data_IF_717845789313
#
_entry.id   IF_717845789313
#
_cell.length_a   1.000
_cell.length_b   1.000
_cell.length_c   1.000
_cell.angle_alpha   90.00
_cell.angle_beta   90.00
_cell.angle_gamma   90.00
#
_symmetry.space_group_name_H-M   'P 1'
#
loop_
_entity.id
_entity.type
_entity.pdbx_description
1 polymer ?
#
# COMPACT_ATOMS: atom_id res chain seq x y z
N UNK A 1 1.81 -1.07 -14.08
CA UNK A 1 3.00 -1.50 -13.93
C UNK A 1 3.14 -2.22 -12.92
N UNK A 2 4.58 -3.43 -12.98
CA UNK A 2 4.28 -4.20 -11.60
C UNK A 2 5.01 -3.45 -10.07
N UNK A 3 4.66 -3.73 -9.07
CA UNK A 3 5.18 -2.98 -7.94
C UNK A 3 4.27 -2.32 -7.54
N UNK A 4 3.20 -2.03 -8.06
CA UNK A 4 2.01 -1.20 -7.69
C UNK A 4 1.92 0.94 -7.17
N UNK A 5 2.32 1.22 -6.03
CA UNK A 5 2.68 2.16 -5.81
C UNK A 5 4.01 2.23 -5.71
N UNK A 6 4.91 1.03 -6.09
CA UNK A 6 6.25 1.19 -6.16
C UNK A 6 7.32 1.17 -7.61
N UNK A 7 6.19 2.08 -8.05
CA UNK A 7 6.50 1.49 -10.23
C UNK A 7 6.45 3.17 -10.53
N UNK A 8 7.13 3.14 -11.71
CA UNK A 8 7.45 4.71 -12.03
C UNK A 8 6.39 5.33 -12.78
N UNK A 9 4.75 4.58 -12.32
CA UNK A 9 3.32 5.84 -12.50
C UNK A 9 3.40 5.92 -10.89
N UNK A 10 3.35 6.01 -9.75
CA UNK A 10 3.38 6.21 -8.59
C UNK A 10 4.13 6.95 -8.08
N UNK A 11 5.27 6.16 -8.03
CA UNK A 11 6.64 6.66 -7.37
C UNK A 11 6.87 6.84 -6.31
N UNK A 12 6.89 5.76 -5.14
CA UNK A 12 6.88 5.81 -3.90
C UNK A 12 8.02 4.83 -3.49
N UNK A 13 8.72 5.41 -2.36
CA UNK A 13 9.80 4.38 -2.41
C UNK A 13 9.36 3.10 -1.33
N UNK A 14 9.82 2.56 -1.51
CA UNK A 14 9.92 0.84 -0.51
C UNK A 14 10.27 1.36 1.09
N UNK A 15 8.92 1.18 1.90
CA UNK A 15 9.58 1.65 3.43
C UNK A 15 9.12 0.26 3.76
N UNK A 16 9.32 0.20 5.00
CA UNK A 16 9.78 -1.44 6.06
C UNK A 16 11.29 -1.59 5.96
N UNK A 17 11.45 -2.96 7.28
CA UNK A 17 12.67 -3.46 7.43
C UNK A 17 12.46 -4.73 6.89
N UNK A 18 13.51 -5.53 6.48
CA UNK A 18 12.77 -6.88 6.52
C UNK A 18 14.15 -8.15 7.02
N UNK A 19 13.72 -9.23 6.54
CA UNK A 19 14.90 -10.35 7.34
C UNK A 19 15.33 -9.71 8.77
N UNK A 20 13.67 -9.75 9.32
CA UNK A 20 13.76 -9.52 10.71
C UNK A 20 13.18 -11.03 11.47
N UNK A 21 14.16 -11.45 12.76
CA UNK A 21 13.04 -12.24 13.53
C UNK A 21 11.55 -11.75 14.09
N UNK A 22 10.62 -12.97 14.08
CA UNK A 22 11.63 -14.44 14.35
C UNK A 22 11.47 -15.19 13.56
N UNK A 23 11.25 -14.79 11.95
CA UNK A 23 11.25 -15.54 10.60
C UNK A 23 12.21 -14.44 9.57
N UNK A 24 13.58 -14.60 9.89
CA UNK A 24 14.45 -13.75 9.36
C UNK A 24 14.75 -14.45 8.24
N UNK A 25 14.05 -15.14 7.53
CA UNK A 25 14.18 -15.78 6.09
C UNK A 25 13.29 -15.10 5.17
N UNK A 26 12.17 -14.04 5.56
CA UNK A 26 11.23 -12.81 4.78
C UNK A 26 11.84 -12.00 4.56
N UNK A 27 11.40 -11.82 3.29
CA UNK A 27 12.24 -10.31 2.50
C UNK A 27 13.18 -10.33 1.68
N UNK A 28 14.11 -11.99 1.28
CA UNK A 28 14.94 -12.03 0.50
C UNK A 28 14.14 -11.80 -1.22
N UNK A 29 13.22 -12.43 -1.72
CA UNK A 29 12.58 -11.79 -2.64
C UNK A 29 12.29 -10.42 -3.07
N UNK A 30 11.97 -9.72 -1.88
CA UNK A 30 11.91 -8.28 -2.07
C UNK A 30 13.57 -7.81 -2.27
N UNK A 31 14.57 -8.13 -1.76
CA UNK A 31 15.89 -7.77 -2.11
C UNK A 31 16.20 -7.87 -3.51
N UNK A 32 15.77 -9.23 -3.64
CA UNK A 32 16.15 -9.82 -5.32
C UNK A 32 15.66 -8.56 -6.23
N UNK A 33 14.57 -8.49 -6.16
CA UNK A 33 14.31 -7.76 -7.43
C UNK A 33 13.61 -5.96 -6.70
N UNK A 34 14.09 -5.88 -5.60
CA UNK A 34 13.15 -4.17 -5.14
C UNK A 34 14.45 -3.42 -5.61
N UNK A 35 13.85 -2.09 -5.98
CA UNK A 35 15.20 -0.73 -6.31
C UNK A 35 16.22 -0.91 -5.38
N UNK A 36 17.45 -0.31 -5.79
CA UNK A 36 18.50 -0.18 -4.72
C UNK A 36 18.61 1.48 -4.89
N UNK A 37 17.49 2.69 -5.72
CA UNK A 37 17.45 4.12 -5.32
C UNK A 37 16.03 3.70 -4.53
N UNK A 38 16.71 5.25 -3.48
CA UNK A 38 15.72 6.16 -2.54
C UNK A 38 14.53 7.32 -2.55
N UNK A 39 13.54 7.04 -2.49
CA UNK A 39 13.07 8.80 -2.64
C UNK A 39 11.67 8.46 -3.37
N UNK A 40 10.51 9.44 -3.04
CA UNK A 40 9.63 9.35 -3.22
C UNK A 40 9.18 10.91 -4.71
N UNK A 41 8.82 10.79 -5.75
CA UNK A 41 8.33 11.40 -7.03
C UNK A 41 10.08 11.52 -7.28
N UNK A 42 10.46 10.65 -7.92
CA UNK A 42 11.86 10.77 -8.09
C UNK A 42 11.80 10.17 -9.91
N UNK A 43 12.64 10.58 -10.81
CA UNK A 43 12.93 10.32 -12.04
C UNK A 43 12.61 8.93 -12.07
N UNK A 44 11.55 8.20 -13.24
CA UNK A 44 11.18 7.03 -13.92
C UNK A 44 11.91 5.77 -13.05
N UNK A 45 13.41 6.06 -13.34
CA UNK A 45 14.62 5.00 -13.48
C UNK A 45 14.84 4.54 -12.18
N UNK A 46 14.45 5.40 -11.34
CA UNK A 46 14.80 4.83 -9.67
C UNK A 46 14.10 3.84 -9.35
N UNK A 47 12.50 3.45 -9.73
CA UNK A 47 11.64 2.51 -9.61
C UNK A 47 12.13 0.99 -10.29
N UNK A 48 13.02 1.19 -11.19
CA UNK A 48 13.59 -0.32 -12.26
C UNK A 48 12.52 -0.89 -12.56
N UNK A 49 11.40 -0.11 -12.74
CA UNK A 49 10.26 -1.29 -13.57
C UNK A 49 10.90 -2.45 -14.88
N UNK A 50 11.67 -2.07 -14.92
CA UNK A 50 12.11 -3.38 -16.26
C UNK A 50 12.46 -4.30 -15.03
N UNK A 51 13.33 -4.39 -14.15
CA UNK A 51 13.70 -4.89 -13.70
C UNK A 51 12.73 -6.11 -12.97
N UNK A 52 11.85 -5.26 -12.33
CA UNK A 52 11.06 -6.46 -11.94
C UNK A 52 9.83 -7.27 -12.88
N UNK A 53 9.90 -6.75 -14.36
CA UNK A 53 9.40 -7.15 -14.88
C UNK A 53 10.23 -8.47 -15.61
N UNK A 54 11.57 -8.50 -15.74
CA UNK A 54 12.54 -9.92 -15.80
C UNK A 54 12.41 -10.53 -14.20
N UNK A 55 12.33 -10.05 -13.77
CA UNK A 55 12.08 -11.28 -12.68
C UNK A 55 11.10 -11.87 -12.91
N UNK A 56 10.06 -11.21 -13.09
CA UNK A 56 8.72 -12.11 -13.43
C UNK A 56 8.80 -12.92 -14.78
N UNK A 57 9.34 -12.28 -15.61
CA UNK A 57 9.75 -12.97 -16.76
C UNK A 57 10.21 -14.05 -16.89
N UNK A 58 11.45 -14.22 -15.72
CA UNK A 58 12.78 -15.47 -15.55
C UNK A 58 11.84 -16.33 -14.81
N UNK A 59 10.29 -16.71 -14.10
CA UNK A 59 9.86 -17.49 -13.57
C UNK A 59 9.13 -18.33 -14.36
N UNK A 60 9.40 -19.56 -14.52
CA UNK A 60 8.60 -20.39 -15.47
C UNK A 60 7.24 -20.94 -15.64
N UNK A 61 6.74 -21.45 -14.01
CA UNK A 61 5.40 -21.41 -13.35
C UNK A 61 4.60 -20.19 -13.57
N UNK A 62 5.32 -18.65 -13.40
CA UNK A 62 4.40 -17.77 -13.60
C UNK A 62 3.86 -17.16 -15.03
N UNK A 63 2.23 -17.47 -15.04
CA UNK A 63 1.94 -16.62 -16.33
C UNK A 63 1.22 -15.35 -15.62
N UNK A 64 1.79 -14.09 -16.65
CA UNK A 64 1.34 -12.97 -16.34
C UNK A 64 0.15 -12.39 -17.28
N UNK A 65 -1.10 -11.80 -16.71
CA UNK A 65 -2.13 -11.02 -17.50
C UNK A 65 -1.66 -9.43 -17.13
N UNK A 66 -0.74 -8.74 -17.81
CA UNK A 66 -0.96 -7.31 -18.07
C UNK A 66 -1.61 -7.04 -18.39
N UNK A 67 -2.04 -6.00 -18.10
CA UNK A 67 -3.49 -4.93 -18.41
C UNK A 67 -4.45 -5.36 -18.06
N UNK A 68 -4.86 -6.45 -16.89
CA UNK A 68 -6.20 -6.93 -16.68
C UNK A 68 -6.25 -6.60 -15.30
N UNK A 69 -7.71 -6.44 -15.44
CA UNK A 69 -8.73 -6.33 -14.13
C UNK A 69 -9.20 -6.93 -13.65
N UNK A 70 -9.69 -7.43 -12.67
CA UNK A 70 -10.57 -8.69 -11.93
C UNK A 70 -11.91 -7.97 -11.95
N UNK A 71 -12.91 -8.14 -12.51
CA UNK A 71 -14.05 -8.02 -12.72
C UNK A 71 -15.26 -8.63 -12.32
N UNK A 72 -15.15 -9.91 -12.08
CA UNK A 72 -16.06 -10.76 -11.75
C UNK A 72 -15.61 -12.24 -10.73
N UNK A 73 -16.24 -12.68 -9.75
CA UNK A 73 -15.79 -14.41 -9.17
C UNK A 73 -17.30 -14.76 -9.10
N UNK A 74 -16.82 -15.96 -9.77
CA UNK A 74 -17.80 -17.12 -9.51
C UNK A 74 -17.59 -17.98 -8.43
N UNK A 75 -18.40 -18.15 -7.78
CA UNK A 75 -18.16 -19.04 -6.68
C UNK A 75 -19.33 -20.08 -6.32
N UNK A 76 -19.30 -20.93 -5.62
CA UNK A 76 -19.64 -22.24 -5.02
C UNK A 76 -19.51 -22.72 -3.63
N UNK A 77 -20.70 -22.54 -2.72
CA UNK A 77 -20.69 -22.24 -1.30
C UNK A 77 -20.05 -21.30 -0.89
N UNK A 78 -18.57 -21.67 0.01
CA UNK A 78 -17.79 -20.47 0.85
C UNK A 78 -16.35 -20.28 -0.18
N UNK A 79 -16.36 -21.07 -1.53
CA UNK A 79 -14.87 -21.63 -2.67
C UNK A 79 -15.79 -20.48 -3.55
N UNK A 80 -14.01 -20.24 -3.74
CA UNK A 80 -13.84 -19.25 -5.70
C UNK A 80 -13.95 -20.28 -6.45
N UNK A 81 -14.44 -20.15 -7.38
CA UNK A 81 -14.14 -21.54 -8.79
C UNK A 81 -13.31 -20.70 -9.65
N UNK A 82 -13.37 -19.18 -10.03
CA UNK A 82 -13.33 -18.90 -11.29
C UNK A 82 -13.17 -17.41 -10.39
N UNK A 83 -12.10 -16.62 -11.27
CA UNK A 83 -12.34 -15.03 -11.39
C UNK A 83 -12.36 -14.36 -13.13
N UNK A 84 -13.13 -13.90 -12.90
CA UNK A 84 -13.03 -13.18 -14.70
C UNK A 84 -12.13 -12.14 -14.30
N UNK A 85 -10.81 -12.01 -15.43
CA UNK A 85 -10.33 -10.89 -15.87
C UNK A 85 -10.30 -10.10 -16.90
N UNK A 86 -10.67 -8.94 -16.87
CA UNK A 86 -10.92 -8.14 -18.35
C UNK A 86 -9.64 -7.09 -18.52
N UNK A 87 -9.04 -7.38 -19.87
CA UNK A 87 -7.98 -6.58 -20.07
C UNK A 87 -8.58 -5.09 -20.48
N UNK A 88 -7.82 -4.12 -19.97
CA UNK A 88 -8.30 -2.70 -19.98
C UNK A 88 -8.29 -1.76 -21.05
N UNK A 89 -7.65 -2.14 -22.17
CA UNK A 89 -7.65 -1.38 -23.49
C UNK A 89 -8.51 -2.12 -24.55
N UNK A 90 -8.89 -3.88 -24.62
CA UNK A 90 -9.46 -4.83 -25.77
C UNK A 90 -10.77 -4.65 -24.92
N UNK A 91 -10.85 -4.95 -23.88
CA UNK A 91 -12.46 -5.29 -23.33
C UNK A 91 -12.82 -6.95 -23.07
N UNK A 92 -11.55 -7.55 -23.53
CA UNK A 92 -11.48 -9.01 -23.57
C UNK A 92 -11.48 -9.62 -22.34
N UNK A 93 -12.17 -10.37 -22.21
CA UNK A 93 -12.52 -11.44 -20.86
C UNK A 93 -11.44 -12.51 -20.90
N UNK A 94 -11.52 -12.67 -19.77
CA UNK A 94 -10.67 -14.23 -19.46
C UNK A 94 -10.56 -14.82 -18.13
N UNK A 95 -11.35 -16.10 -18.21
CA UNK A 95 -11.59 -16.77 -17.03
C UNK A 95 -10.56 -17.42 -16.27
N UNK A 96 -10.25 -17.54 -15.14
CA UNK A 96 -8.99 -17.96 -14.63
C UNK A 96 -9.72 -18.99 -13.30
N UNK A 97 -9.42 -20.60 -13.32
CA UNK A 97 -9.97 -21.23 -12.63
C UNK A 97 -8.32 -22.19 -11.55
N UNK A 98 -8.78 -21.90 -10.10
CA UNK A 98 -7.56 -22.56 -9.42
C UNK A 98 -8.18 -22.87 -8.31
N UNK A 99 -7.73 -24.20 -7.70
CA UNK A 99 -8.26 -24.22 -6.60
C UNK A 99 -7.72 -23.20 -5.14
N UNK A 100 -7.18 -22.36 -5.36
CA UNK A 100 -6.69 -21.25 -4.72
C UNK A 100 -6.71 -19.73 -5.38
N UNK A 101 -6.67 -18.85 -4.26
CA UNK A 101 -6.71 -17.73 -4.85
C UNK A 101 -5.57 -16.26 -3.85
N UNK A 102 -5.52 -15.69 -4.20
CA UNK A 102 -4.62 -14.88 -3.41
C UNK A 102 -5.55 -13.10 -3.82
N UNK A 103 -5.90 -12.25 -2.79
CA UNK A 103 -6.01 -11.00 -3.13
C UNK A 103 -5.23 -10.12 -3.29
N UNK A 104 -3.81 -9.53 -4.25
CA UNK A 104 -3.26 -8.93 -3.92
C UNK A 104 -3.63 -7.40 -4.45
N UNK A 105 -4.58 -6.99 -4.70
CA UNK A 105 -4.89 -5.99 -5.32
C UNK A 105 -4.94 -4.81 -4.40
N UNK A 106 -4.65 -4.81 -3.31
CA UNK A 106 -4.75 -3.57 -2.50
C UNK A 106 -6.15 -2.93 -2.06
N UNK A 107 -6.66 -3.01 -3.27
CA UNK A 107 -8.37 -2.52 -2.77
C UNK A 107 -9.22 -3.74 -2.37
N UNK A 108 -8.82 -5.25 -1.99
CA UNK A 108 -9.70 -5.94 -1.80
C UNK A 108 -10.94 -6.71 -2.65
N UNK A 109 -10.30 -6.22 -4.01
CA UNK A 109 -11.03 -6.52 -4.90
C UNK A 109 -11.61 -7.87 -5.04
N UNK A 110 -10.68 -9.01 -5.46
CA UNK A 110 -11.50 -10.24 -5.59
C UNK A 110 -12.24 -11.18 -4.62
N UNK A 111 -11.78 -10.37 -3.10
CA UNK A 111 -12.11 -10.58 -2.05
C UNK A 111 -13.71 -9.66 -1.66
N UNK A 112 -13.69 -8.90 -2.29
CA UNK A 112 -15.21 -8.12 -2.56
C UNK A 112 -16.14 -8.84 -3.32
N UNK A 113 -15.83 -9.07 -4.94
CA UNK A 113 -16.08 -9.76 -5.51
C UNK A 113 -16.69 -11.02 -5.21
N UNK A 114 -16.04 -11.87 -4.42
CA UNK A 114 -16.49 -13.44 -3.98
C UNK A 114 -17.42 -13.00 -3.03
N UNK A 115 -17.74 -12.05 -1.93
CA UNK A 115 -18.26 -11.81 -1.19
C UNK A 115 -17.97 -12.33 0.52
N UNK A 116 -16.68 -11.81 0.75
CA UNK A 116 -15.49 -11.98 1.31
C UNK A 116 -15.78 -10.30 2.65
N UNK A 117 -16.40 -11.06 3.73
CA UNK A 117 -16.18 -9.78 4.88
C UNK A 117 -15.31 -8.93 5.11
N UNK A 118 -15.41 -7.38 4.99
CA UNK A 118 -14.62 -6.29 4.86
C UNK A 118 -15.03 -5.16 5.51
N UNK A 119 -14.07 -4.20 5.88
CA UNK A 119 -14.41 -2.68 6.52
C UNK A 119 -13.43 -2.10 5.79
N UNK A 120 -14.31 -0.49 6.10
CA UNK A 120 -13.47 0.53 5.23
C UNK A 120 -14.21 1.64 5.77
N UNK A 121 -12.98 2.93 6.14
CA UNK A 121 -12.93 3.50 7.10
C UNK A 121 -12.69 3.42 8.64
N UNK A 122 -12.77 4.36 9.18
CA UNK A 122 -12.27 4.16 10.88
C UNK A 122 -13.33 3.28 11.84
N UNK A 123 -13.12 2.23 12.55
CA UNK A 123 -13.70 1.51 13.70
C UNK A 123 -13.79 2.76 14.99
N UNK A 124 -14.64 2.41 15.63
CA UNK A 124 -14.90 3.77 16.72
C UNK A 124 -14.10 2.66 17.82
N UNK A 125 -13.47 3.14 18.48
CA UNK A 125 -12.89 3.35 19.95
C UNK A 125 -12.66 2.44 20.70
N UNK A 126 -14.23 1.86 21.16
CA UNK A 126 -14.72 1.23 21.96
C UNK A 126 -14.79 -0.55 20.91
N UNK A 127 -14.77 -0.22 19.70
CA UNK A 127 -14.75 -1.27 19.16
C UNK A 127 -13.65 -2.59 19.62
N UNK A 128 -12.79 -1.98 19.45
CA UNK A 128 -11.30 -2.73 19.60
C UNK A 128 -10.64 -2.32 20.74
N UNK A 129 -11.33 -1.13 21.78
CA UNK A 129 -10.31 -0.23 22.91
C UNK A 129 -9.20 0.86 22.12
N UNK A 130 -9.15 1.13 20.93
CA UNK A 130 -7.95 1.80 20.61
C UNK A 130 -8.14 3.28 21.01
N UNK A 131 -7.07 3.76 21.75
CA UNK A 131 -6.58 5.09 21.90
C UNK A 131 -6.84 6.09 20.27
N UNK A 132 -6.11 5.59 19.48
CA UNK A 132 -5.64 6.29 18.57
C UNK A 132 -7.32 6.23 17.07
N UNK A 133 -8.34 5.75 17.72
CA UNK A 133 -9.39 5.40 16.74
C UNK A 133 -10.51 6.66 17.50
N UNK A 134 -11.47 6.86 16.55
CA UNK A 134 -12.25 8.21 16.65
C UNK A 134 -12.96 7.53 17.91
N UNK A 135 -13.71 8.34 18.65
CA UNK A 135 -15.19 8.29 19.69
C UNK A 135 -16.10 7.55 18.85
N UNK A 136 -16.77 7.74 17.85
CA UNK A 136 -17.43 7.22 16.68
C UNK A 136 -17.05 6.42 15.38
N UNK A 137 -17.50 5.92 14.84
CA UNK A 137 -16.60 4.88 14.05
C UNK A 137 -17.58 6.00 12.56
N UNK A 138 -16.82 6.41 11.48
CA UNK A 138 -16.51 6.89 10.37
C UNK A 138 -16.48 6.61 9.59
N UNK A 139 -16.35 7.08 7.98
CA UNK A 139 -16.22 6.69 6.91
C UNK A 139 -15.08 6.87 5.98
N UNK A 140 -14.03 7.79 7.27
CA UNK A 140 -12.72 8.63 6.45
C UNK A 140 -11.59 7.01 6.27
N UNK A 141 -10.73 7.51 5.67
CA UNK A 141 -10.05 6.46 5.09
C UNK A 141 -8.75 7.78 5.18
N UNK A 142 -7.32 7.03 4.69
CA UNK A 142 -6.25 7.84 4.54
C UNK A 142 -6.41 8.25 3.32
N UNK A 143 -6.36 8.69 2.43
CA UNK A 143 -6.10 9.35 1.41
C UNK A 143 -5.11 9.18 0.07
N UNK A 144 -5.86 9.73 -0.84
CA UNK A 144 -4.51 9.00 -2.28
C UNK A 144 -3.89 10.56 -2.35
N UNK A 145 -2.41 10.18 -2.93
CA UNK A 145 -1.61 10.89 -3.29
C UNK A 145 -1.52 11.20 -4.70
N UNK A 146 -1.46 12.36 -5.62
CA UNK A 146 -0.88 12.31 -6.92
C UNK A 146 0.93 13.46 -6.69
N UNK A 147 1.42 12.91 -6.62
CA UNK A 147 2.93 13.34 -6.24
C UNK A 147 3.16 14.01 -7.76
N UNK A 148 4.22 14.78 -7.85
CA UNK A 148 4.71 15.65 -8.98
C UNK A 148 6.11 16.36 -8.38
N UNK A 149 7.33 16.57 -9.40
CA UNK A 149 8.31 17.39 -8.97
C UNK A 149 8.18 18.40 -10.32
N UNK A 150 8.79 19.73 -10.59
CA UNK A 150 9.25 20.02 -11.74
C UNK A 150 11.31 20.39 -11.42
N UNK A 151 11.14 20.63 -12.66
CA UNK A 151 12.97 20.74 -13.40
C UNK A 151 13.28 22.54 -13.52
N UNK A 152 14.47 22.50 -13.43
CA UNK A 152 14.93 23.45 -13.56
C UNK A 152 15.24 23.46 -15.50
N UNK A 153 15.14 24.03 -16.10
CA UNK A 153 15.73 24.70 -17.30
C UNK A 153 16.27 25.26 -17.24
N UNK A 154 17.19 26.32 -16.56
CA UNK A 154 18.32 27.45 -16.87
C UNK A 154 17.69 28.54 -17.54
N UNK A 155 16.63 28.31 -18.26
CA UNK A 155 15.77 29.48 -18.73
C UNK A 155 14.16 29.69 -18.25
N UNK A 156 13.84 30.67 -18.86
CA UNK A 156 12.51 31.07 -18.96
C UNK A 156 11.53 29.93 -19.44
N UNK A 157 10.48 29.72 -18.51
CA UNK A 157 9.71 28.73 -19.02
C UNK A 157 8.10 29.53 -18.69
N UNK A 158 6.85 29.17 -19.35
CA UNK A 158 5.64 29.92 -19.21
C UNK A 158 4.92 28.46 -18.48
N UNK A 159 4.25 29.07 -18.07
CA UNK A 159 2.71 27.53 -18.15
C UNK A 159 1.26 28.92 -18.38
N UNK A 160 0.20 28.05 -18.70
CA UNK A 160 -0.90 28.46 -18.97
C UNK A 160 -1.74 28.97 -17.68
N UNK A 161 -2.87 30.02 -17.58
CA UNK A 161 -3.65 30.34 -16.53
C UNK A 161 -4.86 30.10 -17.01
N UNK A 162 -5.67 29.24 -16.03
CA UNK A 162 -6.83 29.11 -16.70
C UNK A 162 -7.83 29.61 -15.12
N UNK A 163 -9.16 29.57 -15.93
CA UNK A 163 -10.36 30.20 -14.78
C UNK A 163 -11.36 29.33 -14.07
N UNK A 164 -10.80 27.96 -14.38
CA UNK A 164 -11.82 26.71 -13.69
C UNK A 164 -10.94 25.89 -13.08
N UNK A 165 -10.00 26.72 -12.41
CA UNK A 165 -9.05 26.03 -11.15
C UNK A 165 -9.31 26.18 -10.01
N UNK A 166 -8.70 25.71 -9.38
CA UNK A 166 -8.73 26.25 -7.62
C UNK A 166 -8.07 27.17 -7.45
N UNK A 167 -9.08 28.21 -6.92
CA UNK A 167 -8.76 29.29 -6.50
C UNK A 167 -7.25 29.54 -5.76
N UNK A 168 -5.88 30.00 -5.85
CA UNK A 168 -4.80 29.80 -4.92
C UNK A 168 -4.91 31.74 -5.13
N UNK A 169 -4.23 32.25 -4.19
CA UNK A 169 -3.35 33.39 -3.90
C UNK A 169 -1.76 33.20 -3.11
N UNK A 170 -1.41 34.46 -2.90
CA UNK A 170 -0.16 34.71 -2.26
C UNK A 170 -0.25 33.91 -0.72
N UNK A 171 -1.18 34.03 0.17
CA UNK A 171 -1.81 33.47 1.31
C UNK A 171 -1.83 31.81 1.45
N UNK A 172 -2.59 31.53 0.57
CA UNK A 172 -3.11 29.83 0.59
C UNK A 172 -2.15 29.13 -0.68
N UNK A 173 -1.17 29.81 -1.88
CA UNK A 173 -0.60 28.70 -2.45
C UNK A 173 0.36 28.35 -1.39
N UNK A 174 0.61 26.73 -2.15
CA UNK A 174 2.25 26.01 -1.89
C UNK A 174 3.28 26.11 -2.51
N UNK A 175 3.76 26.92 -1.88
CA UNK A 175 5.65 27.90 -2.27
C UNK A 175 6.21 26.75 -2.23
N UNK A 176 6.50 25.52 -3.14
CA UNK A 176 6.87 24.10 -3.40
C UNK A 176 7.31 23.98 -5.28
N UNK A 177 8.36 22.80 -5.36
CA UNK A 177 8.85 22.65 -6.32
C UNK A 177 8.67 20.90 -7.03
N UNK A 178 8.00 20.69 -6.01
CA UNK A 178 8.05 18.81 -5.51
C UNK A 178 6.77 19.06 -4.87
N UNK A 179 5.67 17.92 -5.20
CA UNK A 179 4.74 17.06 -4.18
C UNK A 179 4.60 16.10 -4.08
N UNK A 180 5.02 15.37 -2.56
CA UNK A 180 5.21 14.27 -2.28
C UNK A 180 4.08 13.64 -1.33
N UNK A 181 3.84 12.52 -0.97
CA UNK A 181 2.52 11.62 0.25
C UNK A 181 1.65 12.31 0.40
N UNK A 182 2.39 14.18 1.10
CA UNK A 182 1.47 15.12 2.06
C UNK A 182 0.39 15.87 0.70
N UNK A 183 0.40 15.75 -0.46
CA UNK A 183 -0.34 16.28 -1.20
C UNK A 183 -1.39 15.31 -1.58
N UNK A 184 -2.48 14.96 -0.60
CA UNK A 184 -3.43 13.43 -0.62
C UNK A 184 -4.66 14.63 -0.52
N UNK A 185 -5.53 13.68 -1.33
CA UNK A 185 -7.27 14.07 -1.52
C UNK A 185 -7.92 12.97 -1.07
N UNK A 186 -9.04 13.54 -0.92
CA UNK A 186 -10.12 12.45 -0.78
C UNK A 186 -10.30 11.17 0.32
N UNK A 187 -9.62 11.77 1.48
CA UNK A 187 -10.23 11.75 2.69
C UNK A 187 -11.38 11.18 3.48
N UNK A 188 -12.49 12.22 3.27
CA UNK A 188 -13.78 11.67 3.18
C UNK A 188 -14.51 11.08 2.17
N UNK A 189 -14.00 10.65 1.24
CA UNK A 189 -14.58 10.38 -0.04
C UNK A 189 -14.50 8.15 -0.22
N UNK A 190 -15.04 7.78 -1.27
CA UNK A 190 -15.02 6.64 -1.22
C UNK A 190 -13.64 6.36 -2.34
N UNK A 191 -12.56 5.95 -1.48
CA UNK A 191 -11.28 5.85 -2.55
C UNK A 191 -11.05 4.81 -3.55
N UNK A 192 -12.38 3.59 -3.57
CA UNK A 192 -12.61 3.17 -4.77
C UNK A 192 -13.48 3.53 -5.96
N UNK A 193 -14.91 4.21 -5.23
CA UNK A 193 -16.13 4.18 -6.33
C UNK A 193 -15.61 5.47 -6.85
N UNK A 194 -14.88 6.57 -6.06
CA UNK A 194 -14.71 8.37 -6.32
C UNK A 194 -13.43 8.26 -6.73
N UNK A 195 -12.37 7.03 -7.10
CA UNK A 195 -10.94 7.72 -7.56
C UNK A 195 -10.67 8.26 -8.31
N UNK A 196 -11.28 7.88 -9.65
CA UNK A 196 -11.50 8.93 -10.91
C UNK A 196 -11.56 10.22 -10.27
N UNK A 197 -12.20 10.62 -9.38
CA UNK A 197 -13.11 12.40 -9.00
C UNK A 197 -11.55 12.57 -8.05
N UNK A 198 -10.83 11.74 -6.87
CA UNK A 198 -9.58 12.01 -6.18
C UNK A 198 -9.02 12.60 -6.73
N UNK A 199 -8.13 11.71 -7.71
CA UNK A 199 -7.12 11.86 -8.94
C UNK A 199 -7.23 13.11 -9.47
N UNK A 200 -8.48 13.27 -10.37
CA UNK A 200 -8.93 14.77 -11.00
C UNK A 200 -8.44 15.56 -9.90
N UNK A 201 -9.06 15.64 -9.04
CA UNK A 201 -8.71 16.99 -8.02
C UNK A 201 -7.48 16.98 -7.83
N UNK A 202 -6.43 16.21 -6.96
CA UNK A 202 -5.56 16.27 -7.17
C UNK A 202 -4.34 16.87 -8.23
N UNK A 203 -4.69 16.23 -9.48
CA UNK A 203 -4.49 16.80 -10.69
C UNK A 203 -4.88 18.39 -10.69
N UNK A 204 -5.89 18.64 -10.58
CA UNK A 204 -6.46 20.14 -10.83
C UNK A 204 -5.75 20.92 -9.66
N UNK A 205 -5.75 20.21 -8.30
CA UNK A 205 -4.73 21.19 -7.58
C UNK A 205 -3.24 21.92 -7.96
N UNK A 206 -2.52 20.58 -8.46
CA UNK A 206 -1.29 20.36 -8.33
C UNK A 206 -1.45 21.78 -9.75
N UNK A 207 -1.88 21.95 -10.90
CA UNK A 207 -1.86 22.50 -12.07
C UNK A 207 -2.43 24.22 -11.61
N UNK A 208 -3.63 24.12 -10.98
CA UNK A 208 -3.83 25.47 -10.09
C UNK A 208 -2.85 25.88 -9.75
N UNK A 209 -2.66 25.74 -8.43
CA UNK A 209 -0.96 25.71 -7.41
C UNK A 209 -0.02 26.44 -8.71
N UNK A 210 0.49 25.28 -9.28
CA UNK A 210 1.63 25.96 -10.16
C UNK A 210 1.60 26.76 -11.56
N UNK A 211 -0.10 27.00 -12.21
CA UNK A 211 -0.34 28.23 -12.54
C UNK A 211 -0.16 29.46 -12.00
N UNK A 212 -0.65 29.41 -10.58
CA UNK A 212 -0.22 30.65 -9.66
C UNK A 212 1.29 30.89 -8.92
N UNK A 213 1.54 30.14 -9.18
CA UNK A 213 3.01 30.22 -8.82
C UNK A 213 4.08 30.64 -9.94
N UNK A 214 3.65 30.36 -11.18
CA UNK A 214 4.29 30.66 -12.71
C UNK A 214 3.54 32.35 -13.22
N UNK A 215 2.29 32.58 -12.74
CA UNK A 215 2.03 33.76 -13.22
C UNK A 215 1.07 34.87 -11.86
N UNK A 216 0.57 34.24 -10.91
CA UNK A 216 -0.04 35.10 -10.22
C UNK A 216 0.87 35.66 -8.82
N UNK A 217 2.24 35.22 -8.38
CA UNK A 217 2.65 35.22 -7.62
C UNK A 217 3.93 36.48 -8.29
N UNK A 218 3.87 37.78 -7.25
CA UNK A 218 4.95 38.61 -7.73
C UNK A 218 5.78 38.38 -7.61
N UNK A 219 6.82 37.74 -6.14
CA UNK A 219 8.05 36.90 -6.38
C UNK A 219 7.97 35.66 -6.83
N UNK A 220 7.95 35.70 -7.95
CA UNK A 220 7.99 33.95 -8.61
C UNK A 220 9.37 33.69 -9.21
N UNK A 221 10.50 34.60 -8.65
CA UNK A 221 11.92 33.97 -9.42
C UNK A 221 12.45 32.68 -9.29
N UNK A 222 12.10 32.28 -8.00
CA UNK A 222 12.30 30.62 -7.92
C UNK A 222 11.64 29.76 -8.77
N UNK A 223 10.63 30.10 -9.67
CA UNK A 223 9.43 29.24 -10.33
C UNK A 223 9.70 29.32 -12.05
N UNK A 224 10.48 30.62 -11.87
CA UNK A 224 10.48 31.36 -13.69
C UNK A 224 11.19 30.01 -14.41
N UNK A 225 12.57 29.87 -13.89
CA UNK A 225 13.03 28.88 -15.18
C UNK A 225 12.59 27.32 -15.15
N UNK A 226 11.80 26.94 -14.00
CA UNK A 226 11.22 26.31 -13.59
C UNK A 226 9.71 25.30 -14.32
N UNK A 227 9.87 24.12 -14.91
CA UNK A 227 8.67 23.42 -15.67
C UNK A 227 8.41 22.13 -15.02
N UNK A 228 7.21 21.03 -14.79
CA UNK A 228 6.56 20.17 -14.25
C UNK A 228 7.08 19.68 -15.18
N UNK A 229 7.91 18.58 -14.45
CA UNK A 229 9.22 17.30 -15.02
C UNK A 229 8.53 16.21 -14.81
N UNK A 230 7.19 15.72 -14.19
CA UNK A 230 6.50 15.03 -14.06
C UNK A 230 5.45 15.05 -13.23
N UNK A 231 3.91 14.73 -13.57
CA UNK A 231 2.74 14.33 -12.76
C UNK A 231 2.42 13.37 -12.49
N UNK A 232 1.87 12.92 -11.46
CA UNK A 232 1.47 11.35 -11.64
C UNK A 232 -0.23 11.18 -12.19
N UNK A 233 -0.47 10.45 -13.17
CA UNK A 233 -1.54 10.01 -13.99
C UNK A 233 -2.27 8.94 -12.89
N UNK A 234 -1.90 8.71 -11.99
CA UNK A 234 -2.44 7.42 -10.84
C UNK A 234 -2.10 8.15 -9.98
N UNK A 235 -3.31 8.00 -8.81
CA UNK A 235 -3.42 8.32 -7.33
C UNK A 235 -2.84 7.25 -6.69
N UNK A 236 -1.62 7.43 -6.07
CA UNK A 236 -1.14 6.60 -4.78
C UNK A 236 -2.48 6.09 -3.69
N UNK A 237 -2.70 4.55 -3.72
CA UNK A 237 -3.68 4.68 -2.29
C UNK A 237 -3.04 4.17 -1.33
N UNK A 238 -3.02 4.56 -0.14
CA UNK A 238 -3.20 3.91 1.32
C UNK A 238 -3.80 2.87 1.58
N UNK A 239 -5.41 3.39 1.63
CA UNK A 239 -6.24 2.64 2.26
C UNK A 239 -7.37 2.56 1.40
N UNK A 240 -7.94 1.40 1.96
CA UNK A 240 -9.83 1.26 1.22
C UNK A 240 -10.23 0.16 1.63
N UNK A 241 -10.45 -0.97 1.02
CA UNK A 241 -11.41 -2.11 2.32
C UNK A 241 -10.47 -2.84 2.75
N UNK A 242 -10.25 -3.33 3.97
CA UNK A 242 -9.58 -4.44 4.07
C UNK A 242 -10.33 -5.37 4.95
N UNK A 243 -9.98 -6.58 4.04
CA UNK A 243 -10.63 -7.78 4.48
C UNK A 243 -10.64 -8.98 5.71
N UNK A 244 -11.56 -9.52 6.00
CA UNK A 244 -11.72 -9.89 7.17
C UNK A 244 -11.11 -10.94 7.13
N UNK A 245 -10.04 -11.78 8.65
CA UNK A 245 -9.73 -13.22 8.73
C UNK A 245 -9.85 -13.54 9.72
N UNK A 246 -9.77 -14.26 10.50
CA UNK A 246 -10.06 -15.27 11.58
C UNK A 246 -9.35 -14.61 12.82
N UNK A 247 -8.26 -13.58 13.13
CA UNK A 247 -8.38 -12.23 13.68
C UNK A 247 -8.01 -10.97 12.46
N UNK A 248 -8.12 -9.82 13.29
CA UNK A 248 -7.76 -8.62 13.00
C UNK A 248 -6.81 -7.66 14.57
N UNK A 249 -5.79 -7.59 13.74
CA UNK A 249 -4.50 -7.11 14.06
C UNK A 249 -5.21 -5.34 14.48
N UNK A 250 -5.05 -4.96 15.59
CA UNK A 250 -5.40 -3.98 16.72
C UNK A 250 -4.30 -3.70 17.41
N UNK A 251 -4.34 -1.77 17.76
CA UNK A 251 -3.40 -1.48 18.60
C UNK A 251 -2.98 -1.75 19.39
N UNK A 252 -4.03 -2.43 20.48
CA UNK A 252 -3.36 -3.39 21.92
C UNK A 252 -2.11 -4.04 21.09
N UNK A 253 -2.25 -5.28 20.02
CA UNK A 253 -1.12 -6.08 19.40
C UNK A 253 0.20 -5.26 19.32
N UNK A 254 0.04 -3.99 18.88
CA UNK A 254 1.34 -3.59 18.94
C UNK A 254 1.96 -2.63 20.00
N UNK A 255 0.76 -2.04 20.85
CA UNK A 255 1.30 -1.48 22.09
C UNK A 255 2.05 -2.39 23.12
N UNK A 256 1.27 -3.54 22.78
CA UNK A 256 1.95 -4.17 23.94
C UNK A 256 2.66 -5.65 23.34
N UNK A 257 3.10 -5.36 22.09
CA UNK A 257 4.34 -6.74 21.82
C UNK A 257 3.67 -7.63 21.42
N UNK A 258 1.87 -7.70 21.48
CA UNK A 258 1.71 -9.60 21.52
C UNK A 258 2.41 -10.45 20.43
N UNK A 259 2.95 -11.27 20.93
CA UNK A 259 3.49 -12.44 20.30
C UNK A 259 2.61 -13.70 20.28
N UNK A 260 1.54 -14.02 18.80
CA UNK A 260 0.78 -14.65 18.74
C UNK A 260 1.82 -15.93 17.97
N UNK A 261 1.02 -17.05 18.71
CA UNK A 261 1.70 -18.57 17.78
C UNK A 261 1.36 -18.34 16.88
N UNK A 262 0.64 -17.85 15.97
CA UNK A 262 0.84 -17.85 14.24
C UNK A 262 1.56 -17.02 13.91
N UNK A 263 2.51 -16.13 14.54
CA UNK A 263 3.39 -14.92 13.98
C UNK A 263 4.47 -15.56 12.93
N UNK A 264 3.67 -14.42 11.95
CA UNK A 264 4.67 -14.74 10.29
C UNK A 264 5.34 -13.37 10.35
N UNK A 265 5.27 -12.17 9.16
CA UNK A 265 5.54 -11.45 8.73
C UNK A 265 5.99 -10.38 10.15
N UNK A 266 7.29 -9.60 10.03
CA UNK A 266 7.49 -8.41 10.92
C UNK A 266 7.44 -7.06 10.90
N UNK A 267 6.11 -6.53 11.04
CA UNK A 267 6.27 -4.88 10.59
C UNK A 267 6.88 -3.84 11.51
N UNK A 268 7.86 -2.95 11.32
CA UNK A 268 8.60 -1.76 11.73
C UNK A 268 8.23 -0.50 11.35
N UNK A 269 7.06 -0.44 10.40
CA UNK A 269 6.82 1.13 10.16
C UNK A 269 5.92 1.60 11.61
N UNK A 270 6.03 2.77 11.92
CA UNK A 270 5.10 3.34 12.97
C UNK A 270 3.76 3.19 12.95
N UNK A 271 3.22 3.44 13.71
CA UNK A 271 1.59 3.91 13.49
C UNK A 271 1.72 5.36 12.58
N UNK A 272 1.00 5.18 11.17
CA UNK A 272 1.45 6.48 10.55
C UNK A 272 0.20 6.59 10.67
N UNK A 273 -0.69 7.35 10.70
CA UNK A 273 -2.05 7.75 10.70
C UNK A 273 -2.07 9.24 9.82
N UNK A 274 -3.17 9.20 8.77
CA UNK A 274 -2.98 10.86 8.28
C UNK A 274 -4.42 10.96 8.67
N UNK A 275 -4.51 12.75 8.65
CA UNK A 275 -5.58 13.59 8.46
C UNK A 275 -5.69 14.49 7.87
N UNK A 276 -6.80 14.99 7.09
CA UNK A 276 -6.60 16.64 6.45
C UNK A 276 -5.97 17.68 7.55
N UNK A 277 -5.09 18.47 6.47
CA UNK A 277 -4.21 18.84 7.64
C UNK A 277 -5.55 20.22 7.92
N UNK A 278 -5.13 20.54 9.17
CA UNK A 278 -6.01 21.71 9.58
C UNK A 278 -6.11 23.07 8.80
N UNK A 279 -5.16 23.65 8.78
CA UNK A 279 -5.02 25.08 8.04
C UNK A 279 -5.29 24.86 6.82
N UNK A 280 -5.12 23.63 5.96
CA UNK A 280 -5.68 23.20 4.61
C UNK A 280 -7.33 22.95 4.82
N UNK A 281 -7.91 22.43 5.54
CA UNK A 281 -9.56 22.14 6.04
C UNK A 281 -10.16 24.15 6.30
N UNK A 282 -9.52 24.56 6.30
CA UNK A 282 -10.00 26.05 7.33
C UNK A 282 -9.79 26.40 5.68
N UNK A 283 -8.63 26.57 4.45
CA UNK A 283 -8.85 27.21 3.58
C UNK A 283 -9.20 26.68 2.55
N UNK A 284 -9.72 25.12 2.60
CA UNK A 284 -10.52 24.51 1.07
C UNK A 284 -11.13 23.80 1.60
N UNK A 285 -12.18 24.45 2.71
CA UNK A 285 -13.54 23.24 3.24
C UNK A 285 -14.12 22.19 2.71
N UNK A 286 -14.52 20.99 2.97
CA UNK A 286 -14.57 19.56 2.02
C UNK A 286 -13.44 20.04 0.75
N UNK A 287 -12.99 20.52 0.32
CA UNK A 287 -11.61 20.61 -0.77
C UNK A 287 -9.99 20.54 -0.22
N UNK A 288 -9.87 19.44 0.54
CA UNK A 288 -8.69 19.28 1.84
C UNK A 288 -7.83 18.85 0.40
N UNK A 289 -6.50 19.02 0.42
CA UNK A 289 -5.39 18.29 -0.56
C UNK A 289 -4.20 18.10 0.43
N UNK A 290 -3.93 18.49 1.67
CA UNK A 290 -3.33 18.12 2.45
C UNK A 290 -3.37 17.16 3.15
N UNK A 291 -2.49 16.29 3.76
CA UNK A 291 -2.58 15.63 4.93
C UNK A 291 -1.44 16.29 6.00
N UNK A 292 -2.07 16.30 7.17
CA UNK A 292 -1.24 16.42 8.70
C UNK A 292 -0.88 14.57 8.83
N UNK A 293 -0.16 14.57 9.54
CA UNK A 293 0.62 13.24 10.26
C UNK A 293 0.86 13.02 11.14
N UNK A 294 0.01 11.61 11.97
CA UNK A 294 0.65 11.25 13.35
C UNK A 294 1.02 10.19 13.38
N UNK A 295 2.82 9.93 13.46
CA UNK A 295 3.41 9.46 13.76
C UNK A 295 3.43 8.60 15.17
N UNK A 296 3.55 7.36 15.64
CA UNK A 296 4.04 6.90 16.78
C UNK A 296 4.59 5.70 16.73
N UNK A 297 6.02 5.99 17.56
CA UNK A 297 6.92 5.22 17.34
C UNK A 297 6.81 3.60 18.12
N UNK A 298 6.86 2.22 17.23
CA UNK A 298 6.67 1.37 18.07
C UNK A 298 7.73 0.46 17.86
N UNK A 299 7.79 -0.80 18.70
CA UNK A 299 8.54 -2.20 18.50
C UNK A 299 8.57 -2.70 17.49
N UNK A 300 9.28 -3.17 16.57
CA UNK A 300 8.93 -4.11 15.45
C UNK A 300 7.71 -5.54 16.45
N UNK A 301 7.03 -5.37 15.23
CA UNK A 301 5.67 -6.68 16.13
C UNK A 301 5.31 -7.80 14.62
N UNK A 302 5.74 -8.86 15.42
CA UNK A 302 4.80 -10.15 14.35
C UNK A 302 3.77 -9.80 13.89
N UNK A 303 3.10 -10.16 13.11
CA UNK A 303 1.76 -10.44 12.46
C UNK A 303 0.94 -11.72 12.35
N UNK A 304 -0.15 -11.91 12.64
CA UNK A 304 -0.14 -13.34 12.56
C UNK A 304 -0.60 -13.60 11.24
N UNK A 305 -0.61 -14.76 11.19
CA UNK A 305 -0.67 -15.72 10.00
C UNK A 305 -2.46 -15.64 9.63
N UNK A 306 -3.49 -15.38 10.47
CA UNK A 306 -4.69 -15.67 10.80
C UNK A 306 -5.02 -14.24 10.18
N UNK A 307 -4.12 -12.88 9.87
CA UNK A 307 -4.80 -11.93 9.00
C UNK A 307 -4.90 -11.75 7.70
N UNK A 308 -4.13 -12.96 7.32
CA UNK A 308 -3.82 -13.22 5.83
C UNK A 308 -4.60 -14.02 5.20
N UNK A 309 -6.02 -14.83 5.49
CA UNK A 309 -6.96 -15.19 4.55
C UNK A 309 -8.04 -14.97 5.08
N UNK A 310 -9.10 -15.14 4.07
CA UNK A 310 -10.78 -14.21 4.24
C UNK A 310 -11.03 -15.47 5.81
N UNK A 311 -11.81 -15.03 6.25
CA UNK A 311 -12.88 -15.75 7.88
C UNK A 311 -14.29 -16.43 6.80
N UNK A 312 -14.67 -16.08 5.95
CA UNK A 312 -16.09 -16.68 5.37
C UNK A 312 -15.47 -17.34 3.88
N UNK A 313 -14.54 -16.65 3.05
CA UNK A 313 -14.42 -17.12 1.58
C UNK A 313 -12.76 -18.24 1.63
N UNK A 314 -13.21 -19.64 1.97
CA UNK A 314 -12.38 -21.09 2.14
C UNK A 314 -11.06 -20.89 1.66
N UNK A 315 -11.24 -20.57 -0.06
CA UNK A 315 -10.04 -20.58 -0.54
C UNK A 315 -8.98 -19.05 -1.21
N UNK A 316 -9.34 -18.14 -0.09
CA UNK A 316 -9.12 -17.23 -0.45
C UNK A 316 -7.82 -16.70 0.30
N UNK A 317 -6.59 -16.35 -0.16
CA UNK A 317 -5.85 -15.66 0.85
C UNK A 317 -5.80 -14.00 0.69
N UNK A 318 -4.90 -13.62 1.49
CA UNK A 318 -4.89 -11.66 1.17
C UNK A 318 -3.33 -11.36 1.59
N UNK A 319 -3.04 -10.78 0.50
CA UNK A 319 -1.66 -10.02 1.11
C UNK A 319 -1.50 -8.38 0.49
N UNK A 320 -1.30 -7.61 1.07
CA UNK A 320 -1.18 -6.19 1.01
C UNK A 320 -1.83 -5.22 1.60
N UNK A 321 -2.23 -3.97 1.37
CA UNK A 321 -3.06 -3.22 2.63
C UNK A 321 -4.42 -3.75 2.84
N UNK A 322 -4.87 -4.49 2.14
CA UNK A 322 -6.14 -5.69 2.37
C UNK A 322 -6.30 -6.64 2.95
N UNK A 323 -5.00 -6.41 4.08
CA UNK A 323 -5.49 -7.80 4.82
C UNK A 323 -6.42 -7.48 6.67
N UNK A 324 -6.28 -8.28 7.39
CA UNK A 324 -6.94 -8.08 8.31
C UNK A 324 -6.87 -6.88 9.60
N UNK A 325 -7.11 -5.76 9.08
CA UNK A 325 -6.67 -5.00 10.61
C UNK A 325 -7.67 -4.01 10.89
N UNK A 326 -7.06 -3.26 11.66
CA UNK A 326 -8.20 -1.81 12.18
C UNK A 326 -7.53 -0.94 11.52
N UNK A 327 -8.07 0.40 11.10
CA UNK A 327 -7.26 1.68 10.35
C UNK A 327 -6.52 1.72 11.54
N UNK A 328 -6.10 1.87 13.05
CA UNK A 328 -4.93 2.14 13.47
C UNK A 328 -3.91 1.33 12.88
N UNK A 329 -4.08 -0.27 13.10
CA UNK A 329 -3.28 -1.03 12.88
C UNK A 329 -2.69 -1.06 11.21
N UNK A 330 -3.72 -0.42 10.66
CA UNK A 330 -3.01 -0.70 8.70
C UNK A 330 -1.80 0.26 8.75
N UNK A 331 -1.77 1.38 9.86
CA UNK A 331 -0.61 2.49 10.14
C UNK A 331 0.54 1.95 9.73
N UNK A 332 0.63 0.30 10.54
CA UNK A 332 2.45 0.08 10.64
C UNK A 332 2.45 -1.13 9.21
N UNK A 333 1.39 -1.93 9.52
CA UNK A 333 1.61 -3.00 7.96
C UNK A 333 1.98 -2.35 6.43
N UNK A 334 0.92 -1.18 6.05
CA UNK A 334 0.86 -1.20 4.31
C UNK A 334 1.75 -0.51 3.88
N UNK A 335 3.18 -0.28 4.47
CA UNK A 335 4.52 -0.01 3.38
C UNK A 335 4.94 -1.28 2.71
N UNK A 336 5.34 -0.82 1.77
CA UNK A 336 5.77 -2.08 0.57
C UNK A 336 6.53 -3.05 0.97
N UNK A 337 7.65 -3.17 1.86
CA UNK A 337 8.26 -4.49 2.05
C UNK A 337 7.59 -5.29 3.23
N UNK A 338 6.73 -4.69 3.61
CA UNK A 338 6.37 -4.86 4.23
C UNK A 338 4.86 -6.28 3.99
N UNK A 339 4.27 -5.66 3.03
CA UNK A 339 3.48 -6.44 1.94
C UNK A 339 3.90 -7.31 1.22
N UNK A 340 5.43 -7.03 1.16
CA UNK A 340 6.51 -7.98 -0.17
C UNK A 340 6.48 -9.25 0.87
N UNK A 341 6.91 -9.17 2.27
CA UNK A 341 6.87 -10.42 2.78
C UNK A 341 5.37 -10.84 3.41
N UNK A 342 4.31 -10.40 2.74
CA UNK A 342 2.85 -10.82 3.20
C UNK A 342 3.10 -12.11 2.20
N UNK A 343 3.42 -11.95 0.53
CA UNK A 343 3.20 -12.38 -0.28
C UNK A 343 4.18 -13.49 0.26
N UNK A 344 5.30 -13.63 0.04
CA UNK A 344 6.42 -14.68 0.93
C UNK A 344 5.88 -15.88 2.03
N UNK A 345 4.61 -15.05 2.51
CA UNK A 345 4.27 -15.74 3.59
C UNK A 345 2.36 -16.61 2.79
N UNK A 346 2.15 -15.95 2.27
CA UNK A 346 1.10 -16.53 1.61
C UNK A 346 1.61 -17.69 0.37
N UNK A 347 2.45 -17.53 -0.62
CA UNK A 347 3.01 -18.47 -1.59
C UNK A 347 3.19 -19.66 -0.46
N UNK A 348 3.70 -19.31 0.34
CA UNK A 348 4.42 -20.61 1.53
C UNK A 348 2.88 -21.71 1.99
N UNK A 349 1.77 -20.85 2.74
CA UNK A 349 1.31 -21.64 2.96
C UNK A 349 0.17 -21.95 1.61
N UNK A 350 -0.04 -21.38 0.23
CA UNK A 350 -0.57 -22.11 -0.37
C UNK A 350 0.58 -23.20 -0.93
N UNK A 351 1.18 -23.47 -0.94
CA UNK A 351 2.50 -24.77 -1.35
C UNK A 351 2.17 -25.98 -0.13
N UNK A 352 1.81 -25.45 1.19
CA UNK A 352 1.21 -26.25 1.93
C UNK A 352 -0.09 -26.70 1.59
N UNK A 353 -1.14 -25.85 1.19
CA UNK A 353 -2.48 -25.84 0.94
C UNK A 353 -2.99 -26.96 0.08
N UNK A 354 -1.47 -26.60 -1.08
CA UNK A 354 -1.59 -27.80 -2.17
C UNK A 354 -1.05 -28.97 -1.93
N UNK A 355 -0.15 -28.97 -0.85
CA UNK A 355 0.63 -30.71 -0.29
C UNK A 355 -0.47 -31.35 0.67
N UNK A 356 -1.26 -30.75 0.83
CA UNK A 356 -1.95 -31.51 1.84
C UNK A 356 -3.26 -31.30 2.01
N UNK A 357 -4.31 -30.83 0.69
CA UNK A 357 -5.39 -30.71 0.10
C UNK A 357 -5.97 -30.24 0.89
N UNK A 358 -5.58 -28.57 1.45
CA UNK A 358 -6.22 -28.71 2.41
C UNK A 358 -6.38 -26.42 2.28
N UNK A 359 -6.99 -26.07 3.31
CA UNK A 359 -7.65 -24.31 3.23
C UNK A 359 -6.48 -23.84 3.68
N UNK A 360 -6.84 -22.69 3.46
CA UNK A 360 -5.54 -22.20 3.95
C UNK A 360 -5.69 -21.62 5.75
N UNK A 361 -6.76 -21.66 6.24
CA UNK A 361 -7.43 -22.39 7.84
C UNK A 361 -6.60 -23.39 8.28
N UNK A 362 -7.28 -24.48 7.53
CA UNK A 362 -6.42 -25.83 8.08
C UNK A 362 -5.08 -25.50 8.28
N UNK A 363 -4.04 -24.89 7.24
CA UNK A 363 -2.80 -24.85 7.55
C UNK A 363 -2.39 -23.81 9.15
N UNK A 364 -2.93 -23.29 9.41
CA UNK A 364 -3.21 -22.42 11.25
C UNK A 364 -3.29 -23.74 11.82
N UNK A 365 -4.48 -24.42 11.71
CA UNK A 365 -4.94 -25.36 12.50
C UNK A 365 -3.96 -26.45 12.98
N UNK A 366 -3.32 -26.78 12.04
CA UNK A 366 -2.91 -28.90 11.56
C UNK A 366 -1.47 -28.60 11.09
N UNK A 367 -1.03 -27.55 10.38
CA UNK A 367 0.10 -27.41 9.71
C UNK A 367 0.92 -26.51 10.00
N UNK A 368 0.71 -25.50 10.93
CA UNK A 368 1.54 -24.17 10.93
C UNK A 368 3.04 -24.63 11.31
N UNK A 369 3.45 -25.57 12.59
CA UNK A 369 4.74 -25.84 12.38
C UNK A 369 5.86 -25.69 11.57
N UNK A 370 5.02 -26.55 10.22
CA UNK A 370 5.77 -26.38 8.97
C UNK A 370 5.70 -25.28 8.20
N UNK A 371 4.59 -24.53 8.33
CA UNK A 371 4.44 -23.34 8.20
C UNK A 371 5.68 -22.17 8.61
N UNK A 372 5.77 -22.17 9.47
CA UNK A 372 6.67 -21.43 10.44
C UNK A 372 8.25 -22.25 9.87
N UNK A 373 8.46 -23.32 10.01
CA UNK A 373 9.81 -23.71 9.24
C UNK A 373 10.07 -22.96 8.01
N UNK A 374 9.36 -23.28 7.04
CA UNK A 374 9.18 -22.79 5.59
C UNK A 374 9.37 -20.61 6.30
N UNK A 375 8.92 -19.88 7.13
CA UNK A 375 9.33 -18.68 6.87
C UNK A 375 10.42 -18.33 7.68
N UNK A 376 10.99 -19.01 8.56
CA UNK A 376 12.17 -19.35 8.96
C UNK A 376 13.42 -19.74 7.86
N UNK A 377 13.15 -20.62 7.09
CA UNK A 377 14.49 -20.97 6.16
C UNK A 377 14.14 -19.57 4.86
N UNK A 378 12.86 -19.13 4.40
CA UNK A 378 12.29 -18.21 3.79
C UNK A 378 12.85 -19.04 2.06
N UNK A 379 12.59 -18.06 1.21
CA UNK A 379 12.03 -18.50 -0.24
C UNK A 379 13.46 -17.60 -1.05
N UNK A 380 13.90 -17.25 -2.39
CA UNK A 380 14.73 -17.14 -3.28
C UNK A 380 16.62 -17.41 -3.10
N UNK A 381 17.00 -16.37 -3.48
CA UNK A 381 18.72 -16.66 -2.98
C UNK A 381 19.13 -16.41 -1.92
N UNK A 382 19.74 -17.11 -1.61
CA UNK A 382 20.67 -16.67 0.08
C UNK A 382 21.87 -15.70 -0.16
N UNK A 383 22.30 -16.22 -1.19
CA UNK A 383 23.79 -15.64 -1.20
C UNK A 383 23.95 -14.26 -2.85
N UNK A 384 24.83 -13.64 -3.37
CA UNK A 384 24.64 -12.41 -4.00
C UNK A 384 23.87 -11.78 -4.11
N UNK A 385 23.10 -11.39 -2.94
CA UNK A 385 21.74 -10.03 -3.16
C UNK A 385 22.26 -8.90 -3.15
N UNK A 386 21.52 -7.84 -3.44
CA UNK A 386 21.77 -6.59 -3.61
C UNK A 386 21.48 -5.98 -2.17
N UNK A 387 22.26 -5.11 -1.86
CA UNK A 387 22.54 -4.26 -0.42
C UNK A 387 21.80 -3.19 -0.93
N UNK A 388 20.70 -3.78 -0.75
CA UNK A 388 19.82 -2.60 -0.95
C UNK A 388 18.88 -2.09 0.52
N UNK A 389 19.21 -2.58 1.60
CA UNK A 389 18.84 -2.65 3.27
C UNK A 389 19.10 -1.09 3.77
N UNK A 390 20.07 -0.10 3.04
CA UNK A 390 20.24 1.10 3.76
C UNK A 390 19.35 2.00 2.63
N UNK A 391 18.46 1.36 1.99
CA UNK A 391 17.33 2.11 1.86
C UNK A 391 15.83 1.48 2.60
N UNK A 392 16.29 1.04 3.89
CA UNK A 392 15.27 0.59 4.88
C UNK A 392 14.58 1.55 5.34
N UNK A 393 14.56 3.31 5.01
CA UNK A 393 14.27 4.09 5.77
C UNK A 393 12.81 4.60 6.17
N UNK A 394 12.74 4.80 7.44
CA UNK A 394 11.68 4.94 7.81
C UNK A 394 11.15 3.80 9.00
N UNK A 395 10.19 4.21 10.14
CA UNK A 395 10.59 3.66 11.65
C UNK A 395 11.42 3.74 12.22
N UNK A 396 11.22 3.73 13.83
CA UNK A 396 12.48 3.80 14.40
C UNK A 396 12.58 2.15 14.68
N UNK A 397 13.70 2.09 14.37
CA UNK A 397 14.22 0.58 15.04
C UNK A 397 15.04 0.75 16.29
N UNK A 398 13.72 1.65 17.37
CA UNK A 398 14.17 0.94 18.49
C UNK A 398 14.93 -0.65 18.38
N UNK A 399 15.68 -0.89 19.45
CA UNK A 399 16.28 -2.18 19.56
C UNK A 399 14.80 -3.30 20.05
N UNK A 400 14.58 -4.24 19.14
CA UNK A 400 13.78 -5.34 19.49
C UNK A 400 13.66 -5.71 21.13
N UNK A 401 12.60 -5.28 21.82
CA UNK A 401 12.42 -6.10 23.05
C UNK A 401 12.94 -7.39 22.36
N UNK A 402 13.47 -8.15 22.68
CA UNK A 402 13.49 -9.18 21.77
C UNK A 402 12.46 -10.50 22.21
N UNK A 403 12.26 -10.62 20.56
CA UNK A 403 10.89 -11.22 20.02
C UNK A 403 11.43 -12.78 20.92
N UNK A 404 10.79 -12.63 21.94
CA UNK A 404 10.95 -13.99 23.08
C UNK A 404 10.73 -15.15 22.39
N UNK A 405 12.02 -15.75 22.28
CA UNK A 405 11.65 -16.95 21.69
C UNK A 405 11.84 -18.40 23.14
N UNK A 406 11.04 -18.07 23.72
CA UNK A 406 10.63 -18.64 24.92
C UNK A 406 9.33 -19.91 24.25
#
# INVERSE_FOLDING_TARGET
MLGGNNSSEVRVHLGGVIELGPNEGLGRMIREFGHSREGNARPAENYEDAKKSAFIAGEQNVKLFSSCRAVAVNKEGGRIKSVIVRHIETGEETTLEAPLFADCTGDGTVGFLAGADYRMGRESRDEFGETLAPETADRMTMGSSVQWYSVDTGRKTSFPTFSYGVEFNAENCERVTMGEWKWETGMNLDQIRDFERIRDYGLLVIYSNWSFLKNGLKDNAKYRNRELGWVAYVAGKRESRRLLGDYVLKQDDIDKNVFHEDASFTATWDIDLHFPDSLNSVRFPGREFKAATKHIHIYPHAVPYRCLYSRNVDNLFMAGRNISVTHVALGTVRVMRTTGMMGEVVGMAASLCRKYDASPRLIYQKHLGELRRLMREGVGRKEGLPDNQKFNTGGSLKAPRALRND
#
